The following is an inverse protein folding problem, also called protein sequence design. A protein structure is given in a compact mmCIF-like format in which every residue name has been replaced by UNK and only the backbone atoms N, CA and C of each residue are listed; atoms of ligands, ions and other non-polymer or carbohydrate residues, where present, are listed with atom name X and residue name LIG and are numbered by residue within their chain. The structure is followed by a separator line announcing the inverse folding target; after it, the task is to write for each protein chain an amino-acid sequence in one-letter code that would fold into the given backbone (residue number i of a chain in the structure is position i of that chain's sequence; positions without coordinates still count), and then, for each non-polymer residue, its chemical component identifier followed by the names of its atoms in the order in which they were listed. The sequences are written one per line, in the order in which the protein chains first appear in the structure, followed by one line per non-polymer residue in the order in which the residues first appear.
data_IF_718371427582
#
_entry.id   IF_718371427582
#
_cell.length_a   1.000
_cell.length_b   1.000
_cell.length_c   1.000
_cell.angle_alpha   90.00
_cell.angle_beta   90.00
_cell.angle_gamma   90.00
#
_symmetry.space_group_name_H-M   'P 1'
#
loop_
_entity.id
_entity.type
_entity.pdbx_description
1 polymer ?
#
# COMPACT_ATOMS: atom_id res chain seq x y z
N UNK A 1 0.45 18.63 -4.49
CA UNK A 1 -0.38 17.48 -3.95
C UNK A 1 -2.00 16.56 -4.64
N UNK A 2 -2.65 17.32 -5.72
CA UNK A 2 -3.76 17.13 -6.42
C UNK A 2 -3.72 15.41 -7.11
N UNK A 3 -2.08 15.49 -7.85
CA UNK A 3 -1.89 14.17 -7.87
C UNK A 3 -1.81 12.72 -6.97
N UNK A 4 -1.53 13.07 -5.65
CA UNK A 4 -1.41 12.10 -4.94
C UNK A 4 -2.96 11.59 -4.89
N UNK A 5 -3.55 12.34 -4.38
CA UNK A 5 -5.30 12.42 -3.66
C UNK A 5 -5.76 11.54 -4.84
N UNK A 6 -5.42 12.16 -6.14
CA UNK A 6 -6.40 11.07 -6.81
C UNK A 6 -6.00 10.23 -7.79
N UNK A 7 -4.47 9.15 -6.63
CA UNK A 7 -3.91 8.08 -6.75
C UNK A 7 -4.45 7.16 -5.74
N UNK A 8 -4.81 7.91 -4.80
CA UNK A 8 -5.44 7.03 -3.61
C UNK A 8 -6.82 7.53 -4.09
N UNK A 9 -7.68 8.40 -4.40
CA UNK A 9 -9.04 8.15 -4.40
C UNK A 9 -9.42 6.82 -5.74
N UNK A 10 -9.27 6.87 -6.56
CA UNK A 10 -8.97 5.95 -7.72
C UNK A 10 -9.65 4.55 -7.39
N UNK A 11 -8.22 4.19 -6.89
CA UNK A 11 -8.07 2.97 -6.81
C UNK A 11 -9.00 2.66 -5.55
N UNK A 12 -9.43 3.76 -4.29
CA UNK A 12 -10.10 3.17 -3.17
C UNK A 12 -11.68 2.98 -4.14
N UNK A 13 -11.81 3.88 -4.92
CA UNK A 13 -14.02 3.96 -5.53
C UNK A 13 -13.29 2.91 -6.65
N UNK A 14 -12.60 3.07 -7.49
CA UNK A 14 -12.77 1.60 -8.81
C UNK A 14 -12.77 0.39 -8.35
N UNK A 15 -11.83 0.05 -7.44
CA UNK A 15 -11.60 -1.25 -7.33
C UNK A 15 -11.79 -1.78 -5.92
N UNK A 16 -11.60 -1.25 -4.50
CA UNK A 16 -11.46 -1.67 -3.33
C UNK A 16 -12.84 -1.30 -2.88
N UNK A 17 -13.82 -0.35 -2.81
CA UNK A 17 -15.12 -0.08 -2.65
C UNK A 17 -16.27 0.14 -3.41
N UNK A 18 -15.53 -0.22 -4.53
CA UNK A 18 -16.42 -1.17 -6.29
C UNK A 18 -17.58 -1.69 -5.92
N UNK A 19 -18.74 -1.43 -6.24
CA UNK A 19 -19.91 -2.57 -6.31
C UNK A 19 -19.88 -3.61 -6.64
N UNK A 20 -18.41 -4.34 -7.39
CA UNK A 20 -17.87 -5.57 -8.09
C UNK A 20 -17.45 -6.29 -7.21
N UNK A 21 -16.75 -5.51 -5.66
CA UNK A 21 -16.55 -6.53 -4.70
C UNK A 21 -15.62 -7.29 -5.08
N UNK A 22 -14.13 -6.61 -5.78
CA UNK A 22 -13.08 -7.92 -5.91
C UNK A 22 -12.61 -8.39 -5.18
N UNK A 23 -12.30 -7.82 -4.24
CA UNK A 23 -12.03 -8.46 -2.70
C UNK A 23 -13.08 -8.91 -1.72
N UNK A 24 -13.88 -8.99 -1.93
CA UNK A 24 -14.83 -8.71 -0.90
C UNK A 24 -15.71 -7.63 -0.60
N UNK A 25 -16.87 -7.81 -0.16
CA UNK A 25 -18.07 -7.10 0.56
C UNK A 25 -17.02 -6.03 1.86
N UNK A 26 -16.70 -4.93 1.55
CA UNK A 26 -15.87 -4.18 2.86
C UNK A 26 -16.57 -3.33 3.68
N UNK A 27 -16.58 -4.05 5.19
CA UNK A 27 -17.05 -3.66 5.82
C UNK A 27 -16.89 -2.06 6.51
N UNK A 28 -15.38 -1.76 6.86
CA UNK A 28 -14.39 -1.18 7.06
C UNK A 28 -13.47 -0.49 6.64
N UNK A 29 -12.37 0.40 6.19
CA UNK A 29 -11.59 0.58 6.06
C UNK A 29 -11.09 2.40 7.07
N UNK A 30 -9.84 1.99 7.10
CA UNK A 30 -8.49 2.89 7.60
C UNK A 30 -7.38 3.39 6.90
N UNK A 31 -7.28 4.68 6.74
CA UNK A 31 -5.89 4.66 6.05
C UNK A 31 -4.96 5.94 6.79
N UNK A 32 -3.78 6.45 6.39
CA UNK A 32 -3.45 7.47 7.14
C UNK A 32 -2.00 7.99 6.15
N UNK A 33 -1.66 8.98 5.52
CA UNK A 33 -0.93 9.31 4.67
C UNK A 33 0.19 9.78 5.32
N UNK A 34 1.53 8.99 5.26
CA UNK A 34 3.20 9.20 5.94
C UNK A 34 3.82 9.84 4.83
N UNK A 35 4.47 10.84 5.34
CA UNK A 35 5.64 11.56 4.41
C UNK A 35 6.71 10.74 5.11
N UNK A 36 7.77 9.94 4.60
CA UNK A 36 8.66 9.32 4.74
C UNK A 36 10.13 11.10 4.71
N UNK A 37 10.87 10.61 5.49
CA UNK A 37 12.12 12.20 5.98
C UNK A 37 12.57 12.41 4.74
N UNK A 38 12.43 11.71 3.51
CA UNK A 38 12.85 12.30 2.38
C UNK A 38 12.21 11.88 1.21
N UNK A 39 10.53 11.20 0.71
CA UNK A 39 10.13 10.63 0.04
C UNK A 39 8.97 11.13 -0.07
N UNK A 40 7.95 10.28 -1.31
CA UNK A 40 6.79 11.00 -1.86
C UNK A 40 6.31 10.60 -1.14
N UNK A 41 4.27 11.19 -0.20
CA UNK A 41 3.40 10.32 0.27
C UNK A 41 3.15 9.09 -0.12
N UNK A 42 3.02 8.36 1.02
CA UNK A 42 2.60 6.70 0.71
C UNK A 42 1.48 6.70 1.58
N UNK A 43 0.49 5.62 1.28
CA UNK A 43 -0.52 5.22 2.11
C UNK A 43 -0.47 4.39 2.83
N UNK A 44 -0.38 4.15 4.51
CA UNK A 44 -0.96 3.03 4.97
C UNK A 44 -2.43 2.41 5.32
N UNK A 45 -3.03 1.38 4.30
CA UNK A 45 -4.61 1.32 4.15
C UNK A 45 -4.64 -0.31 4.84
N UNK A 46 -5.66 0.09 5.87
CA UNK A 46 -6.37 -1.44 6.21
C UNK A 46 -7.87 -1.25 5.41
N UNK A 47 -7.96 -2.57 5.89
CA UNK A 47 -9.29 -2.99 5.01
C UNK A 47 -10.08 -4.41 5.49
N UNK A 48 -11.21 -3.67 5.92
CA UNK A 48 -11.79 -4.76 6.86
C UNK A 48 -13.15 -5.51 6.09
N UNK A 49 -12.56 -7.19 5.60
CA UNK A 49 -13.68 -7.91 4.64
C UNK A 49 -14.15 -8.52 5.60
N UNK A 50 -15.88 -8.71 5.17
CA UNK A 50 -16.66 -9.45 5.41
C UNK A 50 -16.56 -10.75 5.52
N UNK A 51 -16.49 -11.41 6.35
CA UNK A 51 -16.40 -13.23 6.57
C UNK A 51 -14.88 -13.49 5.99
N UNK A 52 -14.07 -12.48 6.45
CA UNK A 52 -12.76 -13.21 6.10
C UNK A 52 -12.12 -13.67 7.46
N UNK A 53 -11.35 -14.93 7.16
CA UNK A 53 -10.55 -15.75 8.14
C UNK A 53 -9.54 -15.33 9.24
N UNK A 54 -10.37 -15.18 10.48
CA UNK A 54 -9.44 -14.89 11.74
C UNK A 54 -8.16 -15.95 12.00
N UNK A 55 -7.28 -14.81 12.18
CA UNK A 55 -6.37 -15.72 13.00
C UNK A 55 -6.10 -16.53 13.85
N UNK A 56 -6.98 -15.97 14.84
CA UNK A 56 -6.85 -16.38 16.03
C UNK A 56 -7.51 -17.81 16.32
N UNK A 57 -8.79 -17.83 15.48
CA UNK A 57 -10.05 -18.86 15.67
C UNK A 57 -9.51 -20.27 14.42
N UNK A 58 -8.33 -20.15 14.03
CA UNK A 58 -7.35 -21.46 13.06
C UNK A 58 -6.75 -22.51 13.75
N UNK A 59 -7.17 -23.53 13.77
CA UNK A 59 -5.86 -24.39 13.99
C UNK A 59 -5.26 -25.02 12.78
N UNK A 60 -5.60 -24.37 11.93
CA UNK A 60 -4.68 -24.21 10.51
C UNK A 60 -4.95 -23.08 9.63
N UNK A 61 -3.54 -22.45 9.64
CA UNK A 61 -3.06 -21.05 8.83
C UNK A 61 -3.28 -21.49 7.15
N UNK A 62 -3.25 -23.26 7.18
CA UNK A 62 -4.12 -22.96 5.64
C UNK A 62 -5.24 -22.28 4.86
N UNK A 63 -6.06 -21.84 5.79
CA UNK A 63 -7.55 -21.56 5.44
C UNK A 63 -6.91 -19.95 5.34
N UNK A 64 -6.38 -19.44 6.00
CA UNK A 64 -5.69 -17.70 5.93
C UNK A 64 -4.76 -17.52 4.67
N UNK A 65 -3.85 -18.52 4.94
CA UNK A 65 -2.86 -18.48 3.59
C UNK A 65 -3.22 -18.16 2.19
N UNK A 66 -4.66 -19.40 1.57
CA UNK A 66 -5.19 -19.76 0.76
C UNK A 66 -5.97 -18.49 0.65
N UNK A 67 -6.78 -17.67 1.33
CA UNK A 67 -7.20 -16.16 1.41
C UNK A 67 -6.34 -15.16 0.96
N UNK A 68 -5.06 -15.18 1.23
CA UNK A 68 -4.11 -14.20 1.47
C UNK A 68 -3.38 -14.17 -0.11
N UNK A 69 -3.44 -15.60 -0.91
CA UNK A 69 -2.70 -15.92 -2.06
C UNK A 69 -3.76 -15.72 -3.42
N UNK A 70 -5.23 -15.36 -2.74
CA UNK A 70 -6.40 -14.87 -3.42
C UNK A 70 -5.74 -13.57 -3.72
N UNK A 71 -5.73 -12.83 -3.00
CA UNK A 71 -5.28 -11.29 -3.77
C UNK A 71 -4.39 -10.66 -3.86
N UNK A 72 -3.05 -11.22 -3.09
CA UNK A 72 -1.63 -11.08 -3.05
C UNK A 72 -1.02 -12.12 -3.24
N UNK A 73 -0.72 -11.96 -4.46
CA UNK A 73 1.02 -12.57 -5.19
C UNK A 73 2.04 -11.93 -5.74
N UNK A 74 3.28 -12.66 -5.39
CA UNK A 74 4.31 -11.76 -6.45
C UNK A 74 4.73 -13.25 -7.42
N UNK A 75 3.87 -13.89 -7.43
CA UNK A 75 3.53 -15.08 -8.66
C UNK A 75 3.54 -14.44 -10.21
N UNK A 76 4.65 -14.19 -11.40
CA UNK A 76 4.34 -13.90 -12.41
C UNK A 76 3.25 -14.79 -13.15
N UNK A 77 2.34 -13.93 -14.29
CA UNK A 77 0.96 -14.62 -14.69
C UNK A 77 1.61 -15.27 -15.63
N UNK A 78 1.12 -16.46 -16.29
CA UNK A 78 1.28 -17.08 -17.38
C UNK A 78 1.41 -16.54 -18.91
N UNK A 79 2.24 -16.35 -19.24
CA UNK A 79 2.28 -15.67 -20.70
C UNK A 79 1.13 -15.96 -21.50
N UNK A 80 0.76 -17.29 -21.84
CA UNK A 80 -0.21 -18.04 -22.63
C UNK A 80 -1.67 -17.79 -21.81
N UNK A 81 -1.59 -18.32 -20.10
CA UNK A 81 -3.13 -17.96 -20.16
C UNK A 81 -4.07 -16.32 -19.98
N UNK A 82 -2.79 -15.76 -19.24
CA UNK A 82 -3.43 -14.28 -19.72
C UNK A 82 -1.92 -13.38 -20.15
N UNK A 83 -1.98 -12.97 -21.22
CA UNK A 83 -0.79 -12.11 -22.08
C UNK A 83 -0.59 -10.65 -21.67
N UNK A 84 -1.92 -10.31 -21.74
CA UNK A 84 -2.15 -8.52 -21.19
C UNK A 84 -1.38 -8.56 -20.26
N UNK A 85 -2.53 -9.29 -19.17
CA UNK A 85 -1.27 -9.43 -17.36
C UNK A 85 -0.12 -9.73 -17.12
N UNK A 86 0.34 -10.48 -18.21
CA UNK A 86 1.82 -10.78 -17.81
C UNK A 86 2.28 -9.67 -18.48
N UNK A 87 2.49 -8.99 -19.46
CA UNK A 87 3.07 -8.17 -20.25
C UNK A 87 3.06 -6.64 -19.20
N UNK A 88 1.44 -6.63 -18.94
CA UNK A 88 1.63 -5.16 -17.43
C UNK A 88 2.80 -5.66 -16.88
N UNK A 89 2.55 -6.77 -15.89
CA UNK A 89 2.81 -6.64 -14.36
C UNK A 89 4.83 -7.34 -14.89
N UNK A 90 5.38 -7.80 -16.08
CA UNK A 90 6.67 -7.58 -16.43
C UNK A 90 7.15 -5.92 -16.51
N UNK A 91 6.27 -5.00 -16.95
CA UNK A 91 7.08 -4.14 -17.46
C UNK A 91 6.90 -3.36 -16.17
N UNK A 92 5.98 -3.32 -14.64
CA UNK A 92 5.82 -2.71 -14.19
C UNK A 92 5.84 -3.12 -12.59
N UNK A 93 6.13 -4.29 -12.59
CA UNK A 93 6.33 -4.86 -11.04
C UNK A 93 7.92 -5.71 -10.67
N UNK A 94 8.54 -5.72 -11.77
CA UNK A 94 9.95 -6.26 -11.98
C UNK A 94 10.39 -5.47 -11.46
N UNK A 95 11.55 -5.38 -10.61
CA UNK A 95 12.75 -4.60 -10.19
C UNK A 95 14.00 -4.26 -11.41
N UNK A 96 13.58 -3.38 -12.04
CA UNK A 96 14.52 -3.47 -13.45
C UNK A 96 16.33 -3.73 -13.78
N UNK A 97 16.42 -4.82 -14.22
CA UNK A 97 17.93 -5.03 -14.47
C UNK A 97 18.72 -3.85 -15.18
N UNK A 98 17.98 -2.76 -15.76
CA UNK A 98 18.45 -1.22 -15.83
C UNK A 98 18.62 -0.09 -14.74
N UNK A 99 19.27 -1.15 -13.68
CA UNK A 99 18.95 0.20 -12.12
C UNK A 99 19.40 1.26 -12.32
N UNK A 100 18.55 2.11 -11.38
CA UNK A 100 18.50 3.14 -11.76
C UNK A 100 19.36 3.71 -10.37
N UNK A 101 19.41 5.06 -10.63
CA UNK A 101 20.50 5.80 -10.12
C UNK A 101 20.36 5.77 -8.34
N UNK A 102 19.11 5.68 -7.97
CA UNK A 102 18.98 5.39 -6.66
C UNK A 102 18.84 4.13 -6.02
N UNK A 103 18.92 2.98 -7.49
CA UNK A 103 19.20 1.63 -6.68
C UNK A 103 20.51 1.14 -6.60
N UNK A 104 21.56 2.02 -7.49
CA UNK A 104 22.70 1.91 -7.23
C UNK A 104 23.34 2.23 -5.69
N UNK A 105 24.53 2.06 -5.24
CA UNK A 105 24.97 2.73 -4.07
C UNK A 105 26.31 2.04 -3.97
N UNK A 106 27.16 2.96 -4.08
CA UNK A 106 28.41 2.64 -3.96
C UNK A 106 29.08 1.63 -5.17
N UNK A 107 29.80 0.62 -5.11
CA UNK A 107 30.28 -0.21 -5.94
C UNK A 107 29.39 -1.95 -6.38
N UNK A 108 28.34 -1.67 -5.84
CA UNK A 108 27.50 -2.79 -5.59
C UNK A 108 26.34 -2.50 -7.01
N UNK A 109 26.15 -3.59 -7.65
CA UNK A 109 25.14 -3.92 -8.76
C UNK A 109 23.69 -2.77 -8.65
N UNK A 110 23.20 -3.60 -6.93
CA UNK A 110 21.92 -3.53 -6.75
C UNK A 110 22.01 -3.07 -4.87
N UNK A 111 21.17 -2.08 -4.66
CA UNK A 111 21.58 -1.97 -2.97
C UNK A 111 20.92 -2.43 -2.34
N UNK A 112 19.63 -3.01 -2.97
CA UNK A 112 18.54 -3.97 -2.28
C UNK A 112 18.71 -5.24 -2.40
N UNK A 113 19.86 -5.80 -3.06
CA UNK A 113 20.23 -6.92 -3.83
C UNK A 113 19.09 -7.87 -4.26
N UNK A 114 18.60 -7.52 -5.66
CA UNK A 114 18.04 -7.82 -6.64
C UNK A 114 18.73 -8.84 -7.34
N UNK A 115 18.56 -10.08 -7.87
CA UNK A 115 17.05 -10.65 -7.55
C UNK A 115 17.54 -11.00 -6.40
N UNK A 116 15.74 -11.07 -5.81
CA UNK A 116 15.57 -12.29 -4.16
C UNK A 116 15.38 -13.60 -4.56
N UNK A 117 16.34 -14.34 -3.72
CA UNK A 117 15.84 -16.01 -3.80
C UNK A 117 14.05 -16.17 -3.64
N UNK A 118 13.38 -16.93 -4.82
CA UNK A 118 12.13 -16.57 -4.44
C UNK A 118 11.49 -17.70 -3.28
N UNK A 119 10.35 -17.75 -3.27
CA UNK A 119 9.95 -18.54 -2.17
C UNK A 119 8.76 -19.03 -2.66
N UNK A 120 8.52 -20.27 -2.64
CA UNK A 120 7.47 -21.26 -2.78
C UNK A 120 6.00 -21.24 -2.40
N UNK A 121 6.09 -20.17 -1.07
CA UNK A 121 4.81 -20.64 -0.94
C UNK A 121 4.88 -19.33 0.46
N UNK A 122 3.68 -18.85 0.95
CA UNK A 122 3.44 -17.66 2.04
C UNK A 122 3.55 -18.58 3.26
N UNK A 123 4.70 -18.14 4.09
CA UNK A 123 4.40 -18.34 5.68
C UNK A 123 3.91 -17.51 6.45
N UNK A 124 3.06 -18.24 7.28
CA UNK A 124 2.49 -17.71 8.49
C UNK A 124 3.72 -17.30 9.69
N UNK A 125 3.79 -16.35 9.83
CA UNK A 125 4.63 -15.45 10.93
C UNK A 125 4.33 -15.90 12.62
N UNK A 126 2.86 -17.00 13.07
CA UNK A 126 2.55 -17.31 13.90
C UNK A 126 3.61 -18.49 14.45
N UNK A 127 4.30 -19.15 13.14
CA UNK A 127 5.50 -20.57 13.83
C UNK A 127 6.40 -19.96 14.42
N UNK A 128 6.30 -18.76 14.59
CA UNK A 128 7.91 -18.61 15.30
C UNK A 128 7.81 -17.43 16.00
N UNK A 129 7.49 -17.99 17.43
CA UNK A 129 6.95 -17.15 18.68
C UNK A 129 8.05 -16.06 18.63
N UNK A 130 7.66 -14.70 19.06
CA UNK A 130 8.33 -13.47 19.53
C UNK A 130 9.02 -12.62 18.97
N UNK A 131 7.90 -11.48 18.82
CA UNK A 131 8.58 -10.35 18.29
C UNK A 131 8.43 -9.22 17.04
N UNK A 132 7.58 -8.79 16.18
CA UNK A 132 6.95 -7.27 16.02
C UNK A 132 5.46 -7.52 15.50
N UNK A 133 4.48 -6.03 16.06
CA UNK A 133 3.41 -6.06 14.85
C UNK A 133 3.96 -6.13 13.74
N UNK A 134 3.01 -7.01 12.97
CA UNK A 134 2.74 -7.05 11.05
C UNK A 134 1.88 -5.63 11.13
N UNK A 135 2.30 -4.43 10.31
CA UNK A 135 1.67 -3.39 9.50
C UNK A 135 2.22 -4.05 8.27
N UNK A 136 0.55 -4.47 7.98
CA UNK A 136 1.01 -4.55 6.17
C UNK A 136 0.51 -3.45 5.70
N UNK A 137 2.14 -3.00 5.00
CA UNK A 137 2.06 -1.53 3.84
C UNK A 137 1.94 -2.46 2.92
N UNK A 138 0.64 -1.77 2.21
CA UNK A 138 0.72 -1.52 0.96
C UNK A 138 1.18 -0.30 0.44
N UNK A 139 2.67 0.03 0.04
CA UNK A 139 3.10 0.90 -0.07
C UNK A 139 2.63 1.40 -1.33
N UNK A 140 1.93 2.49 -1.82
CA UNK A 140 1.90 2.70 -3.29
C UNK A 140 2.73 3.92 -3.18
N UNK A 141 4.20 2.96 -3.37
CA UNK A 141 5.33 4.41 -3.78
C UNK A 141 4.93 5.49 -5.06
N UNK A 142 4.48 6.60 -5.05
CA UNK A 142 5.10 7.27 -6.67
C UNK A 142 6.26 7.20 -6.49
N UNK A 143 6.86 6.50 -7.35
CA UNK A 143 8.34 6.88 -8.73
C UNK A 143 8.43 8.14 -9.10
N UNK A 144 8.18 9.26 -8.61
CA UNK A 144 8.71 10.49 -9.58
C UNK A 144 10.20 11.12 -9.27
N UNK A 145 10.93 10.65 -10.40
CA UNK A 145 12.11 11.41 -10.06
C UNK A 145 12.50 12.56 -10.70
N UNK A 146 12.48 13.67 -9.96
CA UNK A 146 12.98 15.02 -9.89
C UNK A 146 11.60 15.80 -9.41
N UNK A 147 11.85 16.54 -8.62
CA UNK A 147 11.43 17.88 -8.20
C UNK A 147 11.91 18.54 -7.19
N UNK A 148 13.30 19.36 -6.68
CA UNK A 148 13.64 19.88 -5.26
C UNK A 148 13.21 21.31 -5.35
N UNK A 149 12.91 21.46 -4.47
CA UNK A 149 12.60 22.28 -3.70
C UNK A 149 11.51 23.21 -3.55
N UNK A 150 10.63 23.56 -2.22
CA UNK A 150 10.45 25.34 -1.89
C UNK A 150 9.65 24.69 -0.70
N UNK A 151 9.91 24.38 0.61
CA UNK A 151 9.39 24.40 1.96
C UNK A 151 9.00 25.58 2.43
N UNK A 152 8.12 25.26 3.44
CA UNK A 152 7.73 26.04 4.92
C UNK A 152 7.01 27.29 5.25
N UNK A 153 6.47 28.23 3.92
CA UNK A 153 5.66 29.02 4.02
C UNK A 153 4.39 29.28 4.30
N UNK A 154 3.41 28.09 3.71
CA UNK A 154 2.18 27.96 3.60
C UNK A 154 1.61 27.12 4.51
N UNK A 155 2.45 26.28 5.71
CA UNK A 155 1.72 25.27 7.06
C UNK A 155 1.07 26.44 7.77
N UNK A 156 1.66 27.83 7.97
CA UNK A 156 1.49 28.77 9.18
C UNK A 156 -0.17 29.37 8.59
N UNK A 157 -0.39 29.38 7.33
CA UNK A 157 -1.40 30.45 6.98
C UNK A 157 -2.90 29.75 6.81
N UNK A 158 -2.90 28.14 7.17
CA UNK A 158 -3.77 27.40 6.95
C UNK A 158 -4.59 27.05 8.07
N UNK A 159 -3.66 27.30 9.52
CA UNK A 159 -4.36 27.37 10.31
C UNK A 159 -5.05 27.89 11.16
N UNK A 160 -4.98 29.60 10.67
CA UNK A 160 -5.77 31.04 11.11
C UNK A 160 -6.89 30.95 10.93
N UNK A 161 -7.24 30.40 9.89
CA UNK A 161 -8.19 30.07 9.28
C UNK A 161 -9.43 29.06 9.84
N UNK A 162 -8.81 28.57 10.39
CA UNK A 162 -10.33 27.00 11.04
C UNK A 162 -10.63 27.65 12.01
N UNK A 163 -10.12 28.49 13.12
CA UNK A 163 -10.95 29.00 14.23
C UNK A 163 -11.90 30.22 14.19
N UNK A 164 -11.98 30.77 12.73
CA UNK A 164 -13.22 31.70 12.58
C UNK A 164 -14.39 31.25 12.26
N UNK A 165 -14.27 30.29 11.63
CA UNK A 165 -16.01 29.45 11.33
C UNK A 165 -17.00 29.11 11.67
N UNK A 166 -16.59 28.86 13.15
CA UNK A 166 -17.47 28.19 13.88
C UNK A 166 -18.33 27.07 13.88
N UNK A 167 -18.00 25.93 13.31
CA UNK A 167 -19.03 24.53 13.09
C UNK A 167 -19.35 23.86 14.01
N UNK A 168 -20.53 23.42 13.98
CA UNK A 168 -21.38 22.59 14.97
C UNK A 168 -21.09 21.37 15.18
N UNK A 169 -21.38 20.94 16.19
CA UNK A 169 -19.99 19.26 17.15
C UNK A 169 -21.49 18.23 16.96
N UNK A 170 -22.43 18.23 16.72
CA UNK A 170 -23.45 17.01 16.41
C UNK A 170 -22.98 16.28 14.99
N UNK A 171 -22.25 16.29 14.11
CA UNK A 171 -21.84 15.23 13.14
C UNK A 171 -21.05 14.01 13.69
N UNK A 172 -21.44 13.41 12.78
CA UNK A 172 -20.51 12.09 13.42
C UNK A 172 -19.30 11.99 13.16
N UNK A 173 -18.41 12.25 13.68
CA UNK A 173 -17.09 12.55 13.31
C UNK A 173 -16.44 11.70 12.74
N UNK A 174 -16.35 11.98 11.49
CA UNK A 174 -15.58 11.36 10.57
C UNK A 174 -14.19 11.95 9.62
N UNK A 175 -13.24 11.60 10.25
CA UNK A 175 -11.69 11.80 9.47
C UNK A 175 -10.98 12.81 10.83
N UNK A 176 -10.05 11.93 11.71
CA UNK A 176 -9.56 12.68 12.61
C UNK A 176 -7.62 12.87 11.68
N UNK A 177 -7.72 13.54 11.34
CA UNK A 177 -6.46 14.12 10.90
C UNK A 177 -5.99 14.67 12.37
N UNK A 178 -4.38 13.73 12.05
CA UNK A 178 -2.81 14.99 12.71
C UNK A 178 -2.21 14.37 12.09
#
# INVERSE_FOLDING_TARGET
MRLFEKRVDAPMTDQILSPAQPIGEVEDYFYRVKFQARGSPHIHLLVWIKDAPEFEDLQDDSVVIKFIDQYITCQMPDPNADPELHKIVSEVQVHSSNHSKSCKKGNVMCRFGFPKLPMDKTISPIQHQMTTMMMMMMTMTTTNSKVHKKTDAKAKRENERAELFGLDKTRPRTSYKR
#
